data_IF_924083608467
#
_entry.id   IF_924083608467
#
_cell.length_a   1.000
_cell.length_b   1.000
_cell.length_c   1.000
_cell.angle_alpha   90.00
_cell.angle_beta   90.00
_cell.angle_gamma   90.00
#
_symmetry.space_group_name_H-M   'P 1'
#
loop_
_entity.id
_entity.type
_entity.pdbx_description
1 polymer ?
#
# COMPACT_ATOMS: atom_id res chain seq x y z
N UNK A 1 4.38 -7.12 -1.09
CA UNK A 1 5.95 -7.78 -1.31
C UNK A 1 5.77 -9.10 -1.56
N UNK A 2 4.95 -9.91 -1.35
CA UNK A 2 4.88 -11.37 -1.45
C UNK A 2 4.54 -11.95 -3.15
N UNK A 3 4.45 -10.99 -3.84
CA UNK A 3 4.61 -10.96 -5.28
C UNK A 3 5.54 -11.13 -6.41
N UNK A 4 7.12 -10.57 -5.71
CA UNK A 4 8.39 -10.80 -5.55
C UNK A 4 8.47 -12.37 -5.22
N UNK A 5 9.37 -13.07 -6.13
CA UNK A 5 9.75 -14.23 -5.75
C UNK A 5 10.98 -14.06 -4.85
N UNK A 6 11.68 -15.13 -4.04
CA UNK A 6 12.46 -14.25 -2.70
C UNK A 6 12.19 -13.55 -2.26
N UNK A 7 11.34 -13.19 -1.56
CA UNK A 7 10.94 -12.20 -0.98
C UNK A 7 9.99 -13.13 0.45
N UNK A 8 10.55 -12.96 1.99
CA UNK A 8 9.79 -13.56 2.79
C UNK A 8 9.60 -12.29 3.76
N UNK A 9 7.65 -12.28 4.47
CA UNK A 9 7.64 -10.93 5.23
C UNK A 9 7.41 -11.92 6.59
N UNK A 10 8.20 -11.39 7.83
CA UNK A 10 8.57 -11.62 8.99
C UNK A 10 7.60 -10.96 9.76
N UNK A 11 6.45 -11.11 10.49
CA UNK A 11 5.49 -10.42 11.63
C UNK A 11 6.29 -10.21 12.81
N UNK A 12 7.24 -9.48 13.54
CA UNK A 12 7.36 -9.33 14.86
C UNK A 12 6.07 -9.33 15.77
N UNK A 13 5.13 -8.46 15.59
CA UNK A 13 4.02 -8.69 16.25
C UNK A 13 3.30 -9.99 16.24
N UNK A 14 3.02 -11.00 15.69
CA UNK A 14 2.64 -11.69 15.33
C UNK A 14 3.30 -13.42 15.68
N UNK A 15 5.18 -12.95 15.63
CA UNK A 15 5.89 -13.95 15.76
C UNK A 15 6.23 -14.67 15.06
N UNK A 16 5.55 -14.54 13.51
CA UNK A 16 5.18 -15.64 12.69
C UNK A 16 5.44 -15.21 10.94
N UNK A 17 6.09 -15.94 10.24
CA UNK A 17 5.73 -16.15 8.83
C UNK A 17 4.72 -15.15 8.22
N UNK A 18 4.28 -14.63 7.16
CA UNK A 18 2.85 -13.92 6.46
C UNK A 18 3.28 -14.41 5.57
N UNK A 19 2.34 -15.29 4.97
CA UNK A 19 1.67 -16.54 3.34
C UNK A 19 0.85 -15.78 2.95
N UNK A 20 0.95 -14.98 1.69
CA UNK A 20 -0.04 -14.55 1.17
C UNK A 20 -0.50 -15.83 -0.01
N UNK A 21 -1.15 -16.73 -0.04
CA UNK A 21 -1.06 -17.95 -1.25
C UNK A 21 -1.97 -17.16 -2.59
N UNK A 22 -2.55 -16.18 -2.56
CA UNK A 22 -3.19 -15.14 -3.27
C UNK A 22 -2.61 -13.88 -3.58
N UNK A 23 -1.47 -13.28 -3.70
CA UNK A 23 -1.40 -11.87 -3.64
C UNK A 23 -1.97 -10.79 -4.77
N UNK A 24 -2.21 -11.12 -5.63
CA UNK A 24 -3.15 -10.79 -6.54
C UNK A 24 -4.45 -10.15 -6.23
N UNK A 25 -5.34 -11.49 -6.04
CA UNK A 25 -6.35 -11.21 -5.31
C UNK A 25 -6.38 -10.62 -4.27
N UNK A 26 -5.33 -10.66 -3.55
CA UNK A 26 -5.23 -9.94 -1.99
C UNK A 26 -4.99 -8.37 -2.41
N UNK A 27 -4.37 -7.87 -3.56
CA UNK A 27 -4.27 -6.59 -3.98
C UNK A 27 -5.52 -5.93 -4.63
N UNK A 28 -6.10 -6.75 -5.33
CA UNK A 28 -7.51 -6.31 -5.98
C UNK A 28 -9.15 -6.30 -4.43
N UNK A 29 -8.30 -7.10 -3.51
CA UNK A 29 -9.44 -7.36 -2.42
C UNK A 29 -8.93 -5.74 -1.73
N UNK A 30 -8.03 -5.09 -1.51
CA UNK A 30 -7.39 -3.71 -1.14
C UNK A 30 -7.79 -2.85 -1.76
N UNK A 31 -7.93 -2.69 -3.16
CA UNK A 31 -8.26 -1.97 -4.61
C UNK A 31 -10.34 -1.49 -3.71
N UNK A 32 -10.28 -2.86 -3.75
CA UNK A 32 -12.20 -2.78 -3.62
C UNK A 32 -12.30 -1.96 -2.48
N UNK A 33 -11.63 -2.62 -1.48
CA UNK A 33 -12.01 -2.45 -0.29
C UNK A 33 -11.66 -0.72 0.44
N UNK A 34 -11.09 -0.44 -0.40
CA UNK A 34 -10.36 0.70 -0.16
C UNK A 34 -9.45 0.37 1.43
N UNK A 35 -8.66 1.99 1.57
CA UNK A 35 -7.59 1.79 3.01
C UNK A 35 -8.03 2.89 3.82
N UNK A 36 -8.60 2.26 4.96
CA UNK A 36 -8.93 2.99 5.95
C UNK A 36 -7.76 4.31 6.51
N UNK A 37 -6.88 3.47 6.58
CA UNK A 37 -5.78 4.13 7.46
C UNK A 37 -5.07 5.34 6.97
N UNK A 38 -5.76 4.84 5.04
CA UNK A 38 -4.79 5.86 4.49
C UNK A 38 -5.74 7.24 3.88
N UNK A 39 -7.26 6.47 4.66
CA UNK A 39 -7.99 7.63 4.01
C UNK A 39 -8.95 6.89 2.56
N UNK A 40 -8.51 5.59 2.13
CA UNK A 40 -8.79 5.42 0.69
C UNK A 40 -10.23 5.12 1.18
N UNK A 41 -11.40 5.53 0.59
CA UNK A 41 -12.97 4.23 1.06
C UNK A 41 -13.36 3.70 0.01
N UNK A 42 -13.51 2.73 0.01
CA UNK A 42 -14.08 1.44 -0.55
C UNK A 42 -14.79 2.37 -1.77
N UNK A 43 -14.82 1.32 -3.19
CA UNK A 43 -15.15 1.27 -4.66
C UNK A 43 -16.66 2.21 -4.70
N UNK A 44 -17.64 1.38 -3.66
CA UNK A 44 -18.84 2.19 -3.48
C UNK A 44 -19.29 3.31 -2.87
N UNK A 45 -17.94 3.84 -2.64
CA UNK A 45 -18.04 4.57 -1.45
C UNK A 45 -17.63 6.36 -2.22
N UNK A 46 -18.09 7.23 -1.44
CA UNK A 46 -18.01 8.76 -1.91
C UNK A 46 -16.32 9.21 -1.15
N UNK A 47 -15.71 9.96 -2.35
CA UNK A 47 -14.46 10.15 -1.74
C UNK A 47 -14.19 10.58 -0.74
N UNK A 48 -15.26 11.43 0.10
CA UNK A 48 -14.96 11.85 1.54
C UNK A 48 -15.63 11.10 2.73
N UNK A 49 -16.08 9.91 2.24
CA UNK A 49 -16.68 8.84 2.82
C UNK A 49 -16.06 8.72 4.80
N UNK A 50 -14.80 8.52 4.47
CA UNK A 50 -14.01 8.34 5.58
C UNK A 50 -13.86 10.02 6.38
N UNK A 51 -13.81 10.92 5.85
CA UNK A 51 -12.88 12.07 6.47
C UNK A 51 -14.15 12.66 6.85
N UNK A 52 -15.28 12.69 6.07
CA UNK A 52 -16.59 13.42 6.41
C UNK A 52 -17.53 12.61 7.35
N UNK A 53 -17.58 13.56 8.82
CA UNK A 53 -18.24 12.62 9.75
C UNK A 53 -19.85 12.46 9.45
N UNK A 54 -20.54 13.13 8.79
CA UNK A 54 -21.53 12.87 8.34
C UNK A 54 -22.03 12.17 7.84
N UNK A 55 -20.65 11.55 6.72
CA UNK A 55 -21.05 10.52 6.28
C UNK A 55 -20.37 8.56 6.55
N UNK A 56 -20.94 7.56 5.67
CA UNK A 56 -20.92 6.34 6.43
C UNK A 56 -20.07 5.90 4.64
N UNK A 57 -19.31 4.93 4.94
CA UNK A 57 -18.76 4.07 3.77
C UNK A 57 -20.16 2.96 3.56
N UNK A 58 -20.35 2.54 2.17
CA UNK A 58 -21.60 1.82 1.99
C UNK A 58 -21.09 0.19 1.79
N UNK A 59 -21.51 -0.49 2.18
CA UNK A 59 -21.39 -1.78 3.12
C UNK A 59 -20.57 -2.64 2.03
N UNK A 60 -19.61 -2.88 1.56
CA UNK A 60 -18.52 -3.93 0.53
C UNK A 60 -19.25 -5.23 1.55
N UNK A 61 -20.02 -5.98 1.27
CA UNK A 61 -20.70 -7.53 1.40
C UNK A 61 -19.22 -8.78 0.68
N UNK A 62 -19.21 -9.58 1.39
CA UNK A 62 -18.15 -10.60 1.12
C UNK A 62 -18.61 -11.09 -0.26
N UNK A 63 -19.54 -11.45 -0.26
CA UNK A 63 -19.96 -11.85 -2.05
C UNK A 63 -20.06 -10.66 -3.02
N UNK A 64 -20.16 -9.23 -2.98
CA UNK A 64 -19.95 -8.50 -3.97
C UNK A 64 -18.50 -8.03 -3.90
N UNK A 65 -17.40 -8.22 -3.00
CA UNK A 65 -16.19 -8.72 -3.03
C UNK A 65 -15.59 -9.74 -4.02
N UNK A 66 -15.92 -11.10 -3.85
CA UNK A 66 -15.37 -12.37 -4.32
C UNK A 66 -15.81 -12.11 -5.92
N UNK A 67 -17.34 -11.74 -6.30
CA UNK A 67 -17.19 -11.42 -7.66
C UNK A 67 -16.46 -10.72 -8.15
N UNK A 68 -16.13 -9.11 -7.45
CA UNK A 68 -15.05 -8.37 -8.22
C UNK A 68 -13.80 -9.15 -8.55
N UNK A 69 -13.38 -9.99 -7.04
CA UNK A 69 -11.91 -10.66 -7.59
C UNK A 69 -11.93 -11.56 -8.37
N UNK A 70 -13.40 -12.55 -8.11
CA UNK A 70 -13.30 -13.12 -10.18
C UNK A 70 -13.27 -12.62 -10.83
N UNK A 71 -14.41 -11.54 -11.26
CA UNK A 71 -13.81 -10.69 -12.56
C UNK A 71 -13.07 -10.17 -12.94
N UNK A 72 -12.01 -9.84 -12.10
CA UNK A 72 -10.78 -9.11 -12.42
C UNK A 72 -9.55 -10.24 -12.79
N UNK A 73 -10.06 -11.45 -12.32
CA UNK A 73 -8.95 -12.59 -13.05
C UNK A 73 -9.20 -13.25 -13.86
N UNK A 74 -10.91 -12.91 -14.37
CA UNK A 74 -11.54 -13.60 -15.48
C UNK A 74 -10.87 -12.22 -17.24
N UNK A 75 -10.27 -10.89 -16.58
CA UNK A 75 -10.30 -10.10 -17.13
C UNK A 75 -11.26 -9.36 -17.59
N UNK A 76 -12.28 -9.64 -16.85
CA UNK A 76 -13.82 -9.01 -17.35
C UNK A 76 -14.45 -8.15 -16.31
N UNK A 77 -13.66 -7.47 -15.80
CA UNK A 77 -13.98 -6.21 -14.77
C UNK A 77 -14.70 -5.46 -16.07
N UNK A 78 -16.25 -6.08 -16.61
CA UNK A 78 -16.83 -4.76 -17.13
C UNK A 78 -17.62 -4.21 -15.98
N UNK A 79 -16.96 -3.05 -15.46
CA UNK A 79 -18.29 -2.12 -14.90
C UNK A 79 -19.44 -2.10 -15.90
N UNK A 80 -20.65 -1.83 -15.18
CA UNK A 80 -21.55 -1.74 -15.85
C UNK A 80 -21.19 -0.34 -16.68
N UNK A 81 -21.73 0.24 -17.90
CA UNK A 81 -20.88 1.62 -18.27
C UNK A 81 -22.16 2.64 -17.92
N UNK A 82 -23.02 1.77 -17.15
CA UNK A 82 -23.96 3.16 -16.81
C UNK A 82 -23.45 3.51 -15.29
N UNK A 83 -22.77 2.67 -14.23
CA UNK A 83 -22.39 2.76 -13.13
C UNK A 83 -20.47 4.20 -13.29
N UNK A 84 -20.47 5.17 -13.54
CA UNK A 84 -19.36 5.38 -14.15
C UNK A 84 -18.63 6.01 -12.90
N UNK A 85 -19.57 6.21 -11.59
CA UNK A 85 -19.13 6.15 -9.92
C UNK A 85 -18.27 5.32 -9.67
N UNK A 86 -18.53 3.99 -9.91
CA UNK A 86 -17.64 2.79 -9.50
C UNK A 86 -16.72 3.05 -10.17
N UNK A 87 -16.39 3.04 -11.91
CA UNK A 87 -15.12 3.02 -12.43
C UNK A 87 -14.35 4.26 -12.13
N UNK A 88 -14.74 5.13 -11.56
CA UNK A 88 -13.54 6.36 -11.24
C UNK A 88 -13.55 5.96 -9.71
N UNK A 89 -14.23 5.70 -8.94
CA UNK A 89 -13.42 5.03 -7.54
C UNK A 89 -12.64 3.78 -7.63
N UNK A 90 -12.67 2.94 -8.33
CA UNK A 90 -12.19 1.85 -9.08
C UNK A 90 -10.77 2.32 -9.49
N UNK A 91 -10.82 3.59 -10.31
CA UNK A 91 -9.33 4.14 -10.93
C UNK A 91 -8.77 4.82 -9.91
N UNK A 92 -9.41 5.80 -8.89
CA UNK A 92 -8.96 6.23 -7.44
C UNK A 92 -7.93 4.99 -6.93
N UNK A 93 -8.91 4.13 -6.41
CA UNK A 93 -8.56 3.34 -5.81
C UNK A 93 -7.23 2.33 -5.82
N UNK A 94 -7.37 2.07 -7.74
CA UNK A 94 -5.87 1.30 -8.27
C UNK A 94 -4.56 2.30 -7.78
N UNK A 95 -5.04 3.54 -8.79
CA UNK A 95 -3.57 4.39 -8.52
C UNK A 95 -2.98 4.34 -7.29
N UNK A 96 -3.94 4.72 -6.44
CA UNK A 96 -3.15 4.93 -4.59
C UNK A 96 -2.43 4.24 -4.54
N UNK A 97 -3.20 2.25 -4.79
CA UNK A 97 -2.99 0.95 -4.01
C UNK A 97 -1.92 0.31 -4.41
N UNK A 98 -2.17 0.20 -5.96
CA UNK A 98 -1.15 -0.59 -6.99
C UNK A 98 0.13 0.37 -7.13
N UNK A 99 1.15 -0.21 -6.52
CA UNK A 99 2.54 0.27 -6.68
C UNK A 99 2.69 -0.21 -8.12
N UNK A 100 2.12 -0.61 -9.27
CA UNK A 100 2.52 -0.61 -10.39
C UNK A 100 2.28 0.40 -11.15
N UNK A 101 1.47 1.34 -10.67
CA UNK A 101 0.48 2.75 -11.07
C UNK A 101 1.50 3.85 -10.94
N UNK A 102 2.97 3.86 -10.01
CA UNK A 102 3.34 4.81 -9.95
C UNK A 102 4.29 5.31 -11.16
N UNK A 103 4.00 6.82 -11.67
CA UNK A 103 4.43 6.92 -12.61
C UNK A 103 6.33 6.64 -12.87
N UNK A 104 6.32 6.12 -14.30
CA UNK A 104 7.87 5.78 -15.00
C UNK A 104 9.12 6.77 -14.22
N UNK A 105 8.56 8.24 -14.42
CA UNK A 105 9.62 9.25 -13.89
C UNK A 105 10.11 9.51 -12.49
N UNK A 106 8.98 8.85 -11.60
CA UNK A 106 9.11 8.98 -10.08
C UNK A 106 9.75 7.58 -9.58
N UNK A 107 9.50 5.96 -10.70
CA UNK A 107 10.38 4.83 -10.53
C UNK A 107 11.65 5.64 -11.03
N UNK A 108 11.97 6.10 -11.82
CA UNK A 108 13.81 6.03 -12.82
C UNK A 108 13.94 7.19 -10.90
N UNK A 109 13.40 8.17 -10.69
CA UNK A 109 14.23 8.81 -9.93
C UNK A 109 14.64 8.30 -8.46
N UNK A 110 13.53 7.17 -8.06
CA UNK A 110 14.08 6.56 -6.85
C UNK A 110 15.01 5.44 -6.81
N UNK A 111 14.82 4.72 -8.68
CA UNK A 111 16.63 3.63 -8.68
C UNK A 111 17.96 4.63 -8.58
N UNK A 112 17.78 5.99 -9.24
CA UNK A 112 19.12 6.99 -9.42
C UNK A 112 19.09 6.97 -8.05
N UNK A 113 18.61 7.77 -7.13
CA UNK A 113 18.27 8.00 -5.37
C UNK A 113 19.23 6.72 -4.92
N UNK A 114 18.74 5.96 -5.26
CA UNK A 114 19.32 4.23 -4.89
C UNK A 114 20.42 3.98 -5.10
N UNK A 115 20.80 4.05 -6.78
CA UNK A 115 22.20 3.69 -6.94
C UNK A 115 23.13 4.84 -6.29
N UNK A 116 22.71 6.08 -5.81
CA UNK A 116 23.69 6.95 -5.52
C UNK A 116 24.83 5.86 -4.17
N UNK A 117 26.06 6.00 -4.02
CA UNK A 117 26.95 5.52 -2.99
C UNK A 117 26.06 6.20 -1.52
N UNK A 118 25.86 5.43 -0.75
CA UNK A 118 25.66 5.58 0.43
C UNK A 118 26.93 5.94 1.07
N UNK A 119 27.43 7.31 1.37
CA UNK A 119 29.00 7.83 2.18
C UNK A 119 28.40 8.13 3.39
N UNK A 120 28.60 6.83 4.72
CA UNK A 120 28.00 7.10 5.83
C UNK A 120 29.50 7.68 6.55
N UNK A 121 29.41 8.39 7.50
CA UNK A 121 30.35 9.48 7.95
C UNK A 121 29.74 8.66 9.62
N UNK A 122 30.87 7.90 10.30
CA UNK A 122 30.59 7.94 11.64
C UNK A 122 30.69 8.74 12.88
N UNK A 123 31.53 9.69 11.91
CA UNK A 123 31.58 10.97 13.18
C UNK A 123 30.17 11.70 12.98
N UNK A 124 29.81 12.03 12.16
CA UNK A 124 28.34 12.62 12.01
C UNK A 124 27.05 11.51 12.94
N UNK A 125 27.31 10.64 12.82
CA UNK A 125 26.19 9.31 13.35
C UNK A 125 26.36 9.42 15.08
N UNK A 126 27.88 9.62 15.66
CA UNK A 126 28.32 10.15 17.01
C UNK A 126 27.81 11.27 17.35
N UNK A 127 28.05 12.42 16.60
CA UNK A 127 27.65 13.55 17.20
C UNK A 127 25.94 14.11 16.87
N UNK A 128 25.22 13.27 15.96
CA UNK A 128 23.83 13.31 15.92
C UNK A 128 23.14 12.59 17.53
N UNK A 129 24.16 11.65 17.38
CA UNK A 129 23.36 10.79 18.84
C UNK A 129 23.43 11.63 19.91
N UNK A 130 24.80 12.28 20.34
CA UNK A 130 25.11 12.56 21.22
C UNK A 130 24.56 14.25 21.48
N UNK A 131 24.42 14.78 20.41
CA UNK A 131 23.06 15.99 20.78
C UNK A 131 21.81 15.59 20.34
N UNK A 132 20.91 14.47 20.45
CA UNK A 132 19.72 14.24 20.52
C UNK A 132 19.80 13.60 22.19
N UNK A 133 20.58 13.14 22.72
CA UNK A 133 20.65 12.14 23.80
C UNK A 133 20.60 11.09 24.02
N UNK A 134 20.83 10.51 22.74
CA UNK A 134 20.67 9.11 22.77
C UNK A 134 22.21 8.93 22.73
N UNK A 135 22.54 8.46 24.14
CA UNK A 135 23.58 8.06 24.69
C UNK A 135 23.56 6.14 24.54
N UNK A 136 22.65 5.58 25.35
CA UNK A 136 22.58 4.48 25.45
C UNK A 136 22.89 3.68 23.96
N UNK A 137 22.52 4.26 22.76
CA UNK A 137 22.74 3.92 21.23
C UNK A 137 24.42 3.90 20.84
N UNK A 138 25.00 4.98 21.39
CA UNK A 138 26.45 5.21 21.37
C UNK A 138 27.08 3.71 21.22
N UNK A 139 26.92 2.82 21.73
CA UNK A 139 28.00 1.80 21.96
C UNK A 139 27.22 0.61 21.26
N UNK A 140 26.22 1.09 20.90
CA UNK A 140 25.96 -0.60 19.43
C UNK A 140 26.60 0.48 18.06
N UNK A 141 26.91 1.61 17.92
CA UNK A 141 27.04 2.08 16.61
C UNK A 141 28.91 2.91 16.36
N UNK A 142 29.63 2.53 17.44
CA UNK A 142 30.72 2.68 17.79
C UNK A 142 31.55 1.26 17.95
#
# INVERSE_FOLDING_TARGET
LQRFPNVEQYSPNKKKMIVCKDPEGFLVEHMVKGDSSDGIPNVLSDDDAIINPDKKQTIMTKKRLNEAIEQYKLGKLNFDETDVKYIQNWIRNKTMIDMSEIPQEQKDKILDEWAKPVVGDKSKVFNYMVNSRLGEMVDIVV
#
